data_IF_655555451179
#
_entry.id   IF_655555451179
#
_cell.length_a   1.000
_cell.length_b   1.000
_cell.length_c   1.000
_cell.angle_alpha   90.00
_cell.angle_beta   90.00
_cell.angle_gamma   90.00
#
_symmetry.space_group_name_H-M   'P 1'
#
loop_
_entity.id
_entity.type
_entity.pdbx_description
1 polymer ?
#
# COMPACT_ATOMS: atom_id res chain seq x y z
N UNK A 1 -30.52 -15.83 -31.91
CA UNK A 1 -30.58 -15.93 -30.21
C UNK A 1 -29.11 -15.80 -30.14
N UNK A 2 -28.00 -14.75 -29.82
CA UNK A 2 -26.65 -14.89 -29.66
C UNK A 2 -26.20 -15.05 -27.85
N UNK A 3 -26.35 -16.64 -27.71
CA UNK A 3 -25.87 -17.38 -26.33
C UNK A 3 -24.68 -16.29 -25.79
N UNK A 4 -24.84 -15.42 -24.78
CA UNK A 4 -23.71 -14.80 -23.71
C UNK A 4 -23.71 -15.52 -22.58
N UNK A 5 -22.77 -16.79 -23.28
CA UNK A 5 -21.90 -17.86 -22.21
C UNK A 5 -21.01 -16.76 -20.92
N UNK A 6 -21.67 -16.76 -19.95
CA UNK A 6 -20.67 -16.21 -18.90
C UNK A 6 -19.66 -17.27 -18.62
N UNK A 7 -18.38 -16.79 -18.74
CA UNK A 7 -17.23 -17.88 -17.92
C UNK A 7 -17.44 -18.42 -16.82
N UNK A 8 -17.81 -19.47 -16.86
CA UNK A 8 -17.81 -20.39 -15.44
C UNK A 8 -16.63 -20.11 -15.19
N UNK A 9 -15.98 -19.27 -14.29
CA UNK A 9 -14.56 -19.86 -13.61
C UNK A 9 -14.91 -21.02 -12.70
N UNK A 10 -14.10 -22.02 -12.85
CA UNK A 10 -14.38 -23.45 -12.42
C UNK A 10 -13.27 -23.44 -10.80
N UNK A 11 -13.94 -23.41 -9.88
CA UNK A 11 -13.87 -23.38 -8.58
C UNK A 11 -12.88 -24.71 -8.35
N UNK A 12 -11.72 -25.28 -8.83
CA UNK A 12 -11.55 -26.03 -8.38
C UNK A 12 -10.78 -25.99 -6.95
N UNK A 13 -11.25 -26.94 -6.13
CA UNK A 13 -11.31 -26.85 -4.96
C UNK A 13 -9.46 -27.88 -4.63
N UNK A 14 -9.04 -26.93 -4.24
CA UNK A 14 -7.76 -27.16 -2.59
C UNK A 14 -7.16 -28.38 -3.76
N UNK A 15 -6.45 -28.13 -4.53
CA UNK A 15 -5.11 -28.77 -5.06
C UNK A 15 -4.07 -27.61 -4.17
N UNK A 16 -2.98 -28.06 -3.36
CA UNK A 16 -2.22 -27.21 -2.56
C UNK A 16 -1.26 -26.25 -3.74
N UNK A 17 -1.84 -25.41 -4.14
CA UNK A 17 -1.07 -24.27 -4.78
C UNK A 17 0.47 -23.83 -4.20
N UNK A 18 1.58 -24.91 -4.80
CA UNK A 18 2.85 -24.16 -3.97
C UNK A 18 2.91 -22.98 -4.15
N UNK A 19 3.12 -22.38 -2.75
CA UNK A 19 3.39 -20.93 -2.97
C UNK A 19 4.16 -20.29 -3.97
N UNK A 20 4.14 -19.75 -5.00
CA UNK A 20 4.85 -19.15 -6.05
C UNK A 20 5.97 -17.83 -5.70
N UNK A 21 5.11 -17.32 -4.81
CA UNK A 21 5.92 -15.68 -4.29
C UNK A 21 5.77 -16.08 -2.72
N UNK A 22 6.25 -15.02 -1.69
CA UNK A 22 6.19 -14.49 -0.99
C UNK A 22 6.48 -13.02 -0.69
N UNK A 23 5.61 -12.50 0.17
CA UNK A 23 5.49 -11.14 0.71
C UNK A 23 6.26 -10.87 1.51
N UNK A 24 6.86 -10.00 1.16
CA UNK A 24 7.69 -8.96 1.72
C UNK A 24 7.82 -8.08 2.99
N UNK A 25 8.20 -8.47 4.09
CA UNK A 25 7.91 -7.09 5.22
C UNK A 25 8.09 -6.22 4.93
N UNK A 26 7.35 -4.75 5.47
CA UNK A 26 8.19 -3.83 4.80
C UNK A 26 9.58 -3.21 6.11
N UNK A 27 9.80 -3.99 7.06
CA UNK A 27 11.59 -4.38 8.03
C UNK A 27 12.57 -5.09 7.32
N UNK A 28 12.21 -5.94 5.66
CA UNK A 28 13.12 -6.37 5.05
C UNK A 28 13.99 -5.56 4.29
N UNK A 29 15.46 -6.22 4.26
CA UNK A 29 16.25 -5.20 3.59
C UNK A 29 15.86 -4.67 2.27
N UNK A 30 15.23 -3.23 1.91
CA UNK A 30 15.66 -2.74 0.78
C UNK A 30 16.44 -2.56 -0.61
N UNK A 31 16.16 -2.46 -1.22
CA UNK A 31 16.85 -1.52 -2.47
C UNK A 31 16.90 -0.55 -2.70
N UNK A 32 16.21 0.26 -2.07
CA UNK A 32 15.53 1.63 -2.41
C UNK A 32 14.53 2.12 -1.38
N UNK A 33 14.40 3.40 -1.27
CA UNK A 33 12.36 4.21 -0.80
C UNK A 33 12.04 4.76 -1.99
N UNK A 34 10.95 4.02 -2.41
CA UNK A 34 10.47 4.89 -3.59
C UNK A 34 9.25 5.92 -2.88
N UNK A 35 9.70 7.29 -3.73
CA UNK A 35 9.10 9.03 -3.02
C UNK A 35 8.33 8.98 -4.26
N UNK A 36 7.67 9.74 -3.90
CA UNK A 36 6.43 10.62 -4.95
C UNK A 36 6.43 12.19 -4.65
N UNK A 37 6.76 13.30 -5.67
CA UNK A 37 6.59 14.62 -5.42
C UNK A 37 5.20 15.03 -5.70
N UNK A 38 4.59 15.68 -4.60
CA UNK A 38 3.36 16.15 -4.73
C UNK A 38 2.60 17.42 -5.90
N UNK A 39 1.39 16.41 -6.25
CA UNK A 39 0.80 17.15 -7.60
C UNK A 39 -0.13 18.18 -6.94
N UNK A 40 -0.45 19.11 -7.74
CA UNK A 40 -1.42 20.37 -7.82
C UNK A 40 -2.56 19.63 -7.70
N UNK A 41 -2.83 18.76 -8.46
CA UNK A 41 -4.02 18.09 -8.85
C UNK A 41 -5.26 17.17 -7.68
N UNK A 42 -4.05 16.66 -6.49
CA UNK A 42 -4.06 16.01 -5.61
C UNK A 42 -4.21 16.59 -4.13
N UNK A 43 -3.77 17.73 -4.30
CA UNK A 43 -3.16 18.65 -2.71
C UNK A 43 -4.00 19.59 -3.26
N UNK A 44 -4.49 20.24 -1.74
CA UNK A 44 -5.06 21.35 -2.11
C UNK A 44 -4.25 22.56 -2.20
N UNK A 45 -4.61 23.78 -2.83
CA UNK A 45 -3.23 24.61 -2.78
C UNK A 45 -2.89 25.20 -1.80
N UNK A 46 -3.49 25.42 -0.22
CA UNK A 46 -2.81 25.80 0.70
C UNK A 46 -1.94 25.25 1.44
N UNK A 47 -2.02 23.91 1.07
CA UNK A 47 -0.78 22.78 1.55
C UNK A 47 0.17 22.23 0.43
N UNK A 48 0.25 22.34 -0.84
CA UNK A 48 0.84 22.05 -1.44
C UNK A 48 2.61 22.58 -1.45
N UNK A 49 2.90 23.71 -1.14
CA UNK A 49 3.66 23.95 -0.94
C UNK A 49 4.74 23.41 0.16
N UNK A 50 3.86 23.58 1.30
CA UNK A 50 4.41 22.94 2.28
C UNK A 50 4.81 21.42 2.28
N UNK A 51 3.69 20.68 1.61
CA UNK A 51 4.17 18.96 1.52
C UNK A 51 5.37 18.85 0.20
N UNK A 52 5.41 19.85 -0.48
CA UNK A 52 6.46 19.77 -1.54
C UNK A 52 7.70 20.11 -0.46
N UNK A 53 8.13 20.66 0.17
CA UNK A 53 9.34 20.66 1.24
C UNK A 53 9.30 19.70 2.14
N UNK A 54 7.88 18.84 2.34
CA UNK A 54 8.15 18.08 3.49
C UNK A 54 8.41 16.52 2.59
N UNK A 55 8.19 16.34 1.53
CA UNK A 55 8.74 15.23 0.57
C UNK A 55 9.92 15.31 0.42
N UNK A 56 10.54 16.22 0.05
CA UNK A 56 11.66 16.99 -0.74
C UNK A 56 12.80 16.84 0.89
N UNK A 57 12.56 16.86 2.09
CA UNK A 57 13.18 16.94 3.45
C UNK A 57 13.13 15.43 3.36
N UNK A 58 11.73 14.56 3.54
CA UNK A 58 11.79 13.09 3.82
C UNK A 58 12.54 11.67 2.28
N UNK A 59 12.49 12.85 1.58
CA UNK A 59 13.66 11.94 0.43
C UNK A 59 15.35 12.06 0.79
N UNK A 60 15.59 13.02 1.44
CA UNK A 60 16.93 13.87 2.00
C UNK A 60 17.07 12.82 2.72
N UNK A 61 16.26 12.46 4.20
CA UNK A 61 16.55 12.23 5.39
C UNK A 61 17.00 10.64 4.72
N UNK A 62 16.17 9.84 4.05
CA UNK A 62 15.73 8.60 3.59
C UNK A 62 17.31 8.31 2.82
N UNK A 63 18.11 8.85 1.99
CA UNK A 63 19.12 9.04 1.40
C UNK A 63 20.27 8.69 1.80
N UNK A 64 20.42 9.38 3.43
CA UNK A 64 21.30 9.08 4.37
C UNK A 64 21.51 7.35 4.63
N UNK A 65 20.77 6.59 4.52
CA UNK A 65 20.40 5.17 4.90
C UNK A 65 19.69 4.10 3.34
N UNK A 66 19.14 4.89 2.30
CA UNK A 66 18.90 3.82 1.03
C UNK A 66 18.52 4.95 -0.08
N UNK A 67 19.20 4.03 -1.05
CA UNK A 67 18.55 4.95 -2.48
C UNK A 67 16.95 5.42 -2.65
N UNK A 68 16.64 6.99 -2.56
CA UNK A 68 15.89 7.22 -2.42
C UNK A 68 15.40 8.03 -4.18
N UNK A 69 14.56 7.06 -4.50
CA UNK A 69 14.03 7.50 -6.15
C UNK A 69 12.82 8.35 -6.10
N UNK A 70 12.74 10.02 -6.19
CA UNK A 70 11.82 10.52 -5.92
C UNK A 70 10.90 10.99 -7.60
N UNK A 71 10.25 10.07 -8.01
CA UNK A 71 9.39 10.52 -9.01
C UNK A 71 8.22 11.85 -8.94
N UNK A 72 8.31 12.10 -9.84
CA UNK A 72 8.29 14.01 -10.33
C UNK A 72 6.95 14.09 -11.34
N UNK A 73 6.04 15.18 -11.41
CA UNK A 73 5.51 15.41 -12.30
C UNK A 73 6.13 16.37 -13.28
N UNK A 74 6.27 16.00 -14.54
CA UNK A 74 7.47 16.62 -15.40
C UNK A 74 7.69 18.64 -15.47
N UNK A 75 6.25 19.19 -15.29
CA UNK A 75 6.28 20.28 -14.69
C UNK A 75 7.44 20.85 -13.54
N UNK A 76 7.22 20.08 -13.02
CA UNK A 76 7.50 19.88 -11.18
C UNK A 76 9.23 19.65 -11.33
N UNK A 77 9.99 18.47 -12.27
CA UNK A 77 11.35 17.88 -12.27
C UNK A 77 12.49 19.70 -11.76
N UNK A 78 12.22 20.78 -12.09
CA UNK A 78 12.99 21.67 -11.63
C UNK A 78 13.21 22.67 -10.12
N UNK A 79 11.51 22.18 -9.71
CA UNK A 79 11.07 22.75 -8.31
C UNK A 79 11.58 21.14 -7.48
N UNK A 80 11.03 20.47 -8.12
CA UNK A 80 12.05 19.16 -6.64
C UNK A 80 13.56 18.66 -6.42
N UNK A 81 14.01 19.56 -7.48
CA UNK A 81 15.43 19.22 -7.73
C UNK A 81 16.19 20.39 -6.85
N UNK A 82 15.71 21.50 -6.80
CA UNK A 82 15.73 22.84 -6.27
C UNK A 82 15.75 22.31 -4.58
N UNK A 83 14.49 21.94 -4.51
CA UNK A 83 13.89 21.87 -2.92
C UNK A 83 14.71 20.68 -2.20
N UNK A 84 15.16 19.94 -3.11
CA UNK A 84 15.92 18.36 -2.61
C UNK A 84 17.39 19.56 -2.29
N UNK A 85 18.03 20.06 -3.30
CA UNK A 85 19.55 20.64 -2.78
C UNK A 85 19.22 21.48 -1.74
N UNK A 86 18.13 22.11 -1.47
CA UNK A 86 17.70 22.87 -0.13
C UNK A 86 17.54 22.07 1.05
N UNK A 87 16.94 20.93 0.79
CA UNK A 87 16.85 19.88 2.07
C UNK A 87 18.34 19.46 2.57
N UNK A 88 19.06 19.43 1.53
CA UNK A 88 20.45 18.81 1.76
C UNK A 88 21.09 19.46 2.81
N UNK A 89 21.06 20.72 2.77
CA UNK A 89 21.65 21.44 3.84
C UNK A 89 21.03 21.62 5.41
N UNK A 90 19.80 21.09 5.29
CA UNK A 90 19.39 20.63 7.03
C UNK A 90 19.57 19.37 7.62
N UNK A 91 19.36 18.22 6.69
CA UNK A 91 19.30 17.22 7.40
C UNK A 91 20.16 16.50 6.73
N UNK A 92 20.64 15.43 7.64
CA UNK A 92 21.74 14.22 7.28
C UNK A 92 21.27 13.34 5.49
N UNK A 93 22.14 13.92 4.46
CA UNK A 93 21.92 12.98 3.08
C UNK A 93 22.80 12.45 2.74
N UNK A 94 22.33 11.82 1.65
CA UNK A 94 23.60 11.44 0.25
C UNK A 94 22.68 11.68 -1.06
N UNK A 95 22.91 13.04 -1.82
CA UNK A 95 22.32 13.38 -2.58
C UNK A 95 22.86 12.65 -4.03
N UNK A 96 23.34 11.98 -4.26
CA UNK A 96 24.42 11.12 -4.80
C UNK A 96 23.27 9.93 -5.44
N UNK A 97 22.42 9.22 -4.27
CA UNK A 97 21.12 8.48 -3.81
C UNK A 97 20.38 8.70 -4.11
N UNK A 98 19.85 10.16 -4.11
CA UNK A 98 18.89 10.64 -4.84
C UNK A 98 18.70 10.78 -6.29
N UNK A 99 17.81 10.09 -6.99
CA UNK A 99 16.97 10.91 -8.34
C UNK A 99 16.02 10.97 -8.47
N UNK A 100 16.13 12.14 -9.56
CA UNK A 100 14.90 12.90 -9.36
C UNK A 100 14.15 12.51 -11.00
N UNK A 101 13.06 11.76 -10.80
CA UNK A 101 12.38 11.06 -12.10
C UNK A 101 11.03 11.32 -12.59
N UNK A 102 11.26 11.95 -14.07
CA UNK A 102 9.98 12.54 -14.67
C UNK A 102 9.11 11.41 -14.63
N UNK A 103 7.97 11.63 -14.20
CA UNK A 103 6.72 10.14 -14.27
C UNK A 103 5.29 11.11 -14.06
N UNK A 104 4.70 10.41 -14.99
CA UNK A 104 3.06 11.06 -15.20
C UNK A 104 2.42 10.60 -13.90
N UNK A 105 1.81 11.55 -13.56
CA UNK A 105 1.20 11.40 -11.65
C UNK A 105 0.76 12.28 -11.30
N UNK A 106 -0.58 11.81 -10.62
CA UNK A 106 -1.87 13.13 -10.19
C UNK A 106 -1.43 12.74 -8.71
N UNK A 107 -0.87 11.92 -7.84
CA UNK A 107 -0.68 11.64 -6.47
C UNK A 107 0.67 11.67 -5.48
N UNK A 108 0.95 11.84 -4.59
CA UNK A 108 1.91 11.39 -3.60
C UNK A 108 2.21 10.05 -3.01
N UNK A 109 1.02 9.63 -3.11
CA UNK A 109 0.84 8.85 -2.45
C UNK A 109 1.27 7.33 -3.34
N UNK A 110 3.03 7.17 -3.38
CA UNK A 110 3.72 5.99 -3.57
C UNK A 110 2.61 4.53 -2.74
N UNK A 111 2.24 4.87 -1.60
CA UNK A 111 2.50 3.31 -0.79
C UNK A 111 0.89 2.90 -1.44
N UNK A 112 0.09 3.49 -2.04
CA UNK A 112 -1.46 3.14 -2.52
C UNK A 112 -1.22 3.09 -4.13
N UNK A 113 -0.66 3.39 -4.63
CA UNK A 113 -0.35 3.86 -6.54
C UNK A 113 0.72 2.94 -7.10
N UNK A 114 1.60 2.68 -5.83
CA UNK A 114 3.01 2.12 -5.76
C UNK A 114 3.04 -0.11 -6.06
N UNK A 115 3.89 -0.32 -6.88
CA UNK A 115 3.67 -1.54 -7.32
C UNK A 115 4.24 -2.74 -5.81
N UNK A 116 3.79 -3.42 -5.93
CA UNK A 116 3.55 -4.06 -4.00
C UNK A 116 4.68 -5.11 -5.01
N UNK A 117 5.57 -5.41 -4.04
CA UNK A 117 7.13 -6.17 -4.08
C UNK A 117 6.61 -7.60 -3.84
N UNK A 118 6.68 -8.82 -4.52
CA UNK A 118 7.13 -9.68 -4.04
C UNK A 118 8.36 -10.73 -4.30
N UNK A 119 8.82 -11.85 -3.99
CA UNK A 119 9.64 -12.83 -4.17
C UNK A 119 9.71 -13.91 -4.63
N UNK A 120 10.08 -14.59 -5.30
CA UNK A 120 9.88 -15.72 -6.09
C UNK A 120 10.85 -16.71 -4.77
N UNK A 121 9.84 -18.06 -4.76
CA UNK A 121 10.47 -19.05 -4.00
C UNK A 121 11.85 -19.64 -4.51
N UNK A 122 11.71 -19.64 -5.72
CA UNK A 122 13.29 -20.31 -6.51
C UNK A 122 14.75 -20.08 -5.38
N UNK A 123 14.98 -20.81 -4.95
CA UNK A 123 15.67 -20.82 -3.62
C UNK A 123 17.10 -20.41 -4.60
N UNK A 124 17.37 -20.56 -5.95
CA UNK A 124 18.77 -20.43 -6.36
C UNK A 124 19.14 -18.73 -6.50
N UNK A 125 17.77 -18.38 -6.87
CA UNK A 125 17.61 -16.70 -7.30
C UNK A 125 16.87 -15.96 -6.58
N UNK A 126 15.72 -16.19 -5.73
CA UNK A 126 14.88 -15.32 -4.82
C UNK A 126 14.59 -14.25 -6.24
N UNK A 127 13.84 -13.97 -7.18
CA UNK A 127 13.96 -13.06 -8.00
C UNK A 127 12.68 -11.78 -7.51
N UNK A 128 12.70 -10.84 -7.56
CA UNK A 128 12.26 -9.62 -7.35
C UNK A 128 10.95 -9.69 -8.48
N UNK A 129 9.57 -9.51 -8.22
CA UNK A 129 8.65 -8.98 -9.14
C UNK A 129 7.63 -8.15 -8.03
N UNK A 130 6.95 -7.49 -9.22
CA UNK A 130 6.55 -6.19 -8.73
C UNK A 130 5.00 -6.25 -9.35
N UNK A 131 3.68 -6.31 -8.28
CA UNK A 131 2.35 -6.73 -8.55
C UNK A 131 1.82 -5.06 -8.46
N UNK A 132 1.05 -4.76 -9.73
CA UNK A 132 0.48 -3.41 -9.76
C UNK A 132 -1.17 -3.74 -10.09
N UNK A 133 -1.26 -3.07 -8.95
CA UNK A 133 -3.01 -3.42 -8.65
C UNK A 133 -3.55 -2.54 -9.40
N UNK A 134 -5.13 -2.32 -9.31
CA UNK A 134 -5.73 -1.14 -9.83
C UNK A 134 -5.99 -0.03 -8.91
N UNK A 135 -5.38 1.18 -8.82
CA UNK A 135 -5.94 2.14 -8.41
C UNK A 135 -7.21 2.91 -8.88
N UNK A 136 -8.07 3.50 -7.78
CA UNK A 136 -9.55 3.56 -8.49
C UNK A 136 -9.36 4.93 -7.57
N UNK A 137 -8.70 6.00 -6.96
CA UNK A 137 -8.88 7.24 -6.25
C UNK A 137 -9.67 6.73 -5.14
N UNK A 138 -9.54 5.66 -4.25
CA UNK A 138 -10.04 5.15 -3.25
C UNK A 138 -11.87 4.97 -2.90
N UNK A 139 -11.63 4.28 -4.37
CA UNK A 139 -12.95 4.58 -4.91
C UNK A 139 -13.80 5.73 -5.47
N UNK A 140 -13.12 6.67 -6.15
CA UNK A 140 -13.38 7.79 -6.51
C UNK A 140 -14.67 9.12 -5.94
N UNK A 141 -13.90 8.86 -4.36
CA UNK A 141 -14.42 10.09 -3.89
C UNK A 141 -13.99 10.70 -3.93
N UNK A 142 -13.68 11.21 -4.27
CA UNK A 142 -12.89 12.55 -4.98
C UNK A 142 -13.03 12.62 -6.70
N UNK A 143 -13.29 13.84 -7.22
CA UNK A 143 -13.51 14.50 -8.35
C UNK A 143 -12.27 14.59 -9.01
N UNK A 144 -11.23 14.39 -9.44
CA UNK A 144 -10.08 14.72 -10.22
C UNK A 144 -10.55 14.97 -12.10
N UNK A 145 -11.57 14.70 -12.24
CA UNK A 145 -11.81 15.26 -13.96
C UNK A 145 -11.41 13.94 -14.18
N UNK A 146 -10.56 14.42 -15.68
CA UNK A 146 -9.76 13.86 -16.68
C UNK A 146 -8.48 13.53 -16.05
N UNK A 147 -8.10 14.07 -15.13
CA UNK A 147 -6.59 13.74 -13.88
C UNK A 147 -6.85 12.00 -13.28
N UNK A 148 -7.93 11.73 -13.26
CA UNK A 148 -8.43 10.28 -12.37
C UNK A 148 -7.67 9.10 -12.50
N UNK A 149 -6.49 9.39 -13.86
CA UNK A 149 -5.55 8.48 -14.88
C UNK A 149 -4.18 8.22 -14.51
N UNK A 150 -3.48 9.28 -14.12
CA UNK A 150 -2.65 9.27 -14.23
C UNK A 150 -1.39 8.08 -13.19
N UNK A 151 -2.45 6.85 -12.69
CA UNK A 151 -1.42 6.17 -12.10
C UNK A 151 -2.03 5.05 -12.12
N UNK A 152 -3.50 4.51 -12.84
CA UNK A 152 -4.01 3.61 -13.12
C UNK A 152 -3.46 2.49 -14.30
N UNK A 153 -2.73 1.90 -13.95
CA UNK A 153 -1.86 0.32 -13.90
C UNK A 153 -0.76 0.10 -14.35
N UNK A 154 0.14 0.76 -15.31
CA UNK A 154 1.23 0.31 -15.89
C UNK A 154 2.11 1.49 -16.27
N UNK A 155 2.42 2.55 -15.27
CA UNK A 155 3.35 3.23 -15.76
C UNK A 155 4.52 3.13 -14.82
N UNK A 156 4.75 2.88 -13.99
CA UNK A 156 5.88 1.84 -13.19
C UNK A 156 6.99 1.94 -14.14
N UNK A 157 7.85 2.29 -13.86
CA UNK A 157 9.08 2.12 -14.98
C UNK A 157 9.39 0.72 -15.63
N UNK A 158 9.14 0.59 -17.08
CA UNK A 158 8.67 -0.48 -17.81
C UNK A 158 8.83 -1.94 -16.82
N UNK A 159 8.35 -2.88 -16.05
CA UNK A 159 8.76 -4.40 -16.01
C UNK A 159 8.70 -5.10 -17.46
N UNK A 160 9.81 -5.79 -17.61
CA UNK A 160 9.24 -6.36 -18.92
C UNK A 160 8.09 -7.07 -19.33
N UNK A 161 7.80 -7.29 -20.08
CA UNK A 161 6.34 -8.13 -20.83
C UNK A 161 6.02 -9.57 -19.99
N UNK A 162 7.15 -10.15 -19.76
CA UNK A 162 6.77 -11.32 -18.88
C UNK A 162 6.63 -10.84 -17.50
N UNK A 163 7.01 -9.98 -16.85
CA UNK A 163 7.05 -9.67 -15.03
C UNK A 163 5.35 -9.54 -15.46
N UNK A 164 4.80 -8.33 -16.57
CA UNK A 164 3.63 -7.95 -16.85
C UNK A 164 2.46 -9.04 -16.62
N UNK A 165 3.07 -9.82 -17.15
CA UNK A 165 2.10 -10.97 -17.32
C UNK A 165 2.31 -11.99 -16.31
N UNK A 166 3.04 -12.37 -15.61
CA UNK A 166 3.41 -13.19 -14.41
C UNK A 166 2.74 -12.12 -13.23
N UNK A 167 2.52 -10.93 -13.16
CA UNK A 167 1.56 -10.31 -12.48
C UNK A 167 0.28 -10.63 -12.19
N UNK A 168 -0.22 -11.60 -13.06
CA UNK A 168 -1.20 -12.31 -13.38
C UNK A 168 -2.89 -11.06 -13.60
N UNK A 169 -3.68 -11.76 -14.79
CA UNK A 169 -4.53 -10.99 -15.22
C UNK A 169 -5.70 -10.48 -14.36
N UNK A 170 -5.57 -11.09 -13.20
CA UNK A 170 -6.26 -10.72 -12.03
C UNK A 170 -6.40 -9.46 -11.04
N UNK A 171 -4.61 -9.05 -10.70
CA UNK A 171 -4.52 -7.72 -10.08
C UNK A 171 -4.57 -6.20 -11.17
N UNK A 172 -5.07 -6.66 -12.65
CA UNK A 172 -5.24 -5.79 -13.61
C UNK A 172 -6.80 -5.69 -13.15
N UNK A 173 -7.56 -6.46 -12.48
CA UNK A 173 -8.78 -6.51 -12.22
C UNK A 173 -9.49 -6.05 -10.91
N UNK A 174 -8.46 -6.29 -10.40
CA UNK A 174 -9.05 -6.00 -8.56
C UNK A 174 -8.44 -4.70 -8.27
N UNK A 175 -9.06 -3.55 -7.36
CA UNK A 175 -8.62 -2.55 -7.11
C UNK A 175 -7.94 -2.68 -5.60
N UNK A 176 -7.11 -2.59 -5.67
CA UNK A 176 -6.25 -2.79 -4.45
C UNK A 176 -4.86 -2.08 -3.90
N UNK A 177 -5.01 -1.46 -3.25
CA UNK A 177 -4.26 -0.05 -2.26
C UNK A 177 -2.94 -0.60 -1.25
N UNK A 178 -1.68 -0.44 -1.23
CA UNK A 178 -0.66 -1.41 -0.82
C UNK A 178 -0.89 -0.95 0.21
N UNK A 179 -1.21 0.38 1.22
CA UNK A 179 -1.63 0.60 2.06
C UNK A 179 -3.02 -0.07 2.88
N UNK A 180 -3.61 -0.50 2.24
CA UNK A 180 -4.45 -1.42 2.49
C UNK A 180 -3.92 -3.03 2.83
N UNK A 181 -2.72 -2.99 2.65
CA UNK A 181 -2.34 -4.70 3.16
C UNK A 181 -1.19 -4.17 4.11
N UNK A 182 -0.84 -5.29 5.37
CA UNK A 182 -0.11 -5.14 5.94
C UNK A 182 0.31 -7.07 6.25
N UNK A 183 1.20 -7.06 6.40
CA UNK A 183 2.06 -8.66 6.95
C UNK A 183 3.37 -9.01 5.94
N UNK A 184 3.91 -10.46 6.79
CA UNK A 184 4.46 -11.54 6.03
C UNK A 184 3.92 -12.83 6.67
N UNK A 185 3.75 -13.63 5.37
CA UNK A 185 2.68 -14.65 5.16
C UNK A 185 1.33 -14.67 5.97
N UNK A 186 1.13 -13.77 7.18
CA UNK A 186 -0.17 -13.77 7.20
C UNK A 186 -0.65 -11.79 6.82
N UNK A 187 -1.60 -11.29 6.39
CA UNK A 187 -2.32 -10.29 6.42
C UNK A 187 -3.25 -9.99 6.85
N UNK A 188 -2.88 -8.75 7.71
CA UNK A 188 -3.86 -7.78 7.92
C UNK A 188 -4.86 -6.74 7.37
N UNK A 189 -6.15 -6.98 7.11
CA UNK A 189 -6.79 -6.38 6.16
C UNK A 189 -8.19 -5.81 6.94
N UNK A 190 -8.83 -4.47 6.43
CA UNK A 190 -9.87 -4.11 6.77
C UNK A 190 -10.91 -4.08 5.15
N UNK A 191 -12.09 -4.97 5.63
CA UNK A 191 -13.41 -5.47 4.79
C UNK A 191 -13.62 -4.00 3.83
N UNK A 192 -13.89 -3.29 4.32
CA UNK A 192 -14.27 -1.88 4.03
C UNK A 192 -13.53 -1.50 3.12
N UNK A 193 -12.27 -1.44 2.86
CA UNK A 193 -10.99 -0.79 2.35
C UNK A 193 -11.23 -1.63 1.07
N UNK A 194 -11.08 -3.52 1.22
CA UNK A 194 -10.59 -4.03 0.12
C UNK A 194 -11.73 -4.44 -0.80
N UNK A 195 -13.15 -4.73 -0.06
CA UNK A 195 -14.52 -5.97 -0.13
C UNK A 195 -15.75 -4.78 -0.64
N UNK A 196 -14.73 -3.55 -0.35
CA UNK A 196 -16.29 -2.52 -0.85
C UNK A 196 -16.78 -2.84 -2.06
N UNK A 197 -18.11 -1.86 -2.32
CA UNK A 197 -18.49 -1.90 -3.86
C UNK A 197 -18.01 -0.96 -4.30
N UNK A 198 -17.42 0.28 -3.73
CA UNK A 198 -16.63 1.44 -4.45
C UNK A 198 -15.31 0.68 -5.10
N UNK A 199 -14.44 -0.33 -4.44
CA UNK A 199 -13.39 -1.22 -5.05
C UNK A 199 -14.11 -2.14 -5.84
N UNK A 200 -14.58 -2.83 -5.02
CA UNK A 200 -13.77 -4.04 -6.43
C UNK A 200 -16.02 -4.70 -6.17
N UNK A 201 -16.85 -4.29 -7.21
CA UNK A 201 -18.06 -4.47 -7.10
C UNK A 201 -18.37 -5.88 -7.49
N UNK A 202 -19.02 -6.51 -6.86
CA UNK A 202 -19.69 -8.04 -6.94
C UNK A 202 -18.66 -9.12 -7.14
N UNK A 203 -17.47 -8.74 -6.60
CA UNK A 203 -16.11 -10.07 -6.24
C UNK A 203 -16.48 -10.20 -4.81
N UNK A 204 -17.00 -11.56 -4.85
CA UNK A 204 -16.62 -12.48 -3.53
C UNK A 204 -15.62 -12.15 -2.77
N UNK A 205 -15.71 -12.06 -1.17
CA UNK A 205 -14.64 -11.97 -0.21
C UNK A 205 -13.50 -13.32 -1.01
N UNK A 206 -14.03 -14.97 -0.94
CA UNK A 206 -13.22 -15.85 -0.97
C UNK A 206 -12.71 -15.88 -2.17
N UNK A 207 -13.00 -15.22 -3.65
CA UNK A 207 -12.45 -14.86 -4.90
C UNK A 207 -11.40 -14.23 -4.39
N UNK A 208 -11.40 -13.31 -3.83
CA UNK A 208 -10.03 -11.96 -3.42
C UNK A 208 -9.30 -12.80 -2.50
N UNK A 209 -9.55 -13.18 -1.60
CA UNK A 209 -8.66 -14.28 -0.55
C UNK A 209 -7.71 -15.21 -1.59
N UNK A 210 -8.63 -15.85 -2.04
CA UNK A 210 -7.78 -17.01 -3.51
C UNK A 210 -6.61 -16.32 -4.15
N UNK A 211 -7.18 -15.42 -4.93
CA UNK A 211 -6.15 -14.25 -5.30
C UNK A 211 -4.94 -13.68 -4.89
N UNK A 212 -5.62 -13.15 -3.56
CA UNK A 212 -4.41 -12.68 -2.89
C UNK A 212 -3.27 -13.98 -2.08
N UNK A 213 -3.97 -14.58 -1.74
CA UNK A 213 -3.05 -16.32 -1.55
C UNK A 213 -1.84 -16.71 -3.09
N UNK A 214 -2.87 -16.12 -4.10
CA UNK A 214 -2.03 -17.29 -5.30
C UNK A 214 -0.73 -15.86 -5.74
N UNK A 215 -1.35 -14.48 -5.58
CA UNK A 215 -0.14 -13.28 -5.96
C UNK A 215 1.17 -13.18 -4.96
N UNK A 216 0.53 -13.13 -3.93
CA UNK A 216 1.11 -12.23 -2.41
C UNK A 216 1.99 -13.53 -1.56
N UNK A 217 1.42 -14.91 -1.89
CA UNK A 217 2.09 -16.24 -1.66
C UNK A 217 1.80 -15.90 -0.10
N UNK A 218 0.39 -15.28 0.87
CA UNK A 218 0.43 -15.40 1.72
C UNK A 218 -0.53 -16.56 2.33
N UNK A 219 -0.80 -16.94 3.62
CA UNK A 219 -0.78 -18.14 3.95
C UNK A 219 -2.36 -17.74 4.53
N UNK A 220 -2.54 -16.63 5.55
CA UNK A 220 -3.56 -16.69 6.11
C UNK A 220 -3.85 -14.77 5.98
N UNK A 221 -5.32 -14.48 5.85
CA UNK A 221 -5.94 -13.48 6.15
C UNK A 221 -6.70 -12.72 7.30
N UNK A 222 -6.40 -11.93 7.97
CA UNK A 222 -6.81 -11.33 9.28
C UNK A 222 -7.82 -10.39 9.17
N UNK A 223 -9.40 -10.20 8.90
CA UNK A 223 -9.84 -9.26 8.70
C UNK A 223 -10.63 -8.99 9.65
N UNK A 224 -10.51 -7.28 9.71
CA UNK A 224 -11.36 -6.46 10.70
C UNK A 224 -12.71 -5.75 9.82
N UNK A 225 -13.99 -5.53 10.37
CA UNK A 225 -14.54 -4.85 9.44
C UNK A 225 -14.52 -3.41 8.86
N UNK A 226 -13.69 -2.70 9.80
CA UNK A 226 -12.80 -1.38 9.33
C UNK A 226 -14.37 -0.21 8.84
N UNK A 227 -14.36 0.59 8.72
CA UNK A 227 -15.54 1.74 8.31
C UNK A 227 -15.59 2.64 6.88
N UNK A 228 -16.22 2.48 5.79
CA UNK A 228 -16.99 2.78 4.60
C UNK A 228 -17.11 4.51 5.19
N UNK A 229 -16.56 5.21 4.20
CA UNK A 229 -16.45 6.77 4.07
C UNK A 229 -16.06 7.37 5.63
N UNK A 230 -15.83 6.65 6.01
CA UNK A 230 -14.96 7.24 7.65
C UNK A 230 -13.87 8.59 7.50
N UNK A 231 -12.96 7.74 6.58
CA UNK A 231 -11.54 8.41 6.09
C UNK A 231 -11.73 8.27 4.51
N UNK A 232 -11.19 8.71 3.62
CA UNK A 232 -10.65 8.74 2.25
C UNK A 232 -10.45 7.02 1.72
N UNK A 233 -9.88 6.30 2.61
CA UNK A 233 -9.39 5.02 2.30
C UNK A 233 -10.49 4.18 2.59
N UNK A 234 -11.15 4.45 2.98
CA UNK A 234 -12.34 3.48 4.07
C UNK A 234 -11.57 2.92 5.11
N UNK A 235 -10.51 3.22 6.05
CA UNK A 235 -9.49 2.51 6.86
C UNK A 235 -8.89 1.88 6.72
N UNK A 236 -7.74 2.49 5.67
CA UNK A 236 -7.03 1.36 5.40
C UNK A 236 -6.36 1.13 6.95
N UNK A 237 -5.39 -0.13 6.68
CA UNK A 237 -4.41 -0.93 7.94
C UNK A 237 -3.39 -0.58 8.15
N UNK A 238 -2.94 0.42 7.71
CA UNK A 238 -1.32 0.50 7.89
C UNK A 238 -1.52 2.26 8.53
N UNK A 239 -2.72 2.73 8.40
CA UNK A 239 -2.85 3.92 9.68
C UNK A 239 -3.51 3.37 11.40
N UNK A 240 -3.87 2.13 11.37
CA UNK A 240 -4.39 1.43 12.29
C UNK A 240 -3.59 -0.12 13.19
N UNK A 241 -2.75 -0.37 12.66
CA UNK A 241 -2.07 -1.18 12.77
C UNK A 241 -1.09 -1.86 11.99
N UNK A 242 -0.14 -2.21 12.57
CA UNK A 242 1.48 -2.48 12.08
C UNK A 242 2.26 -3.98 12.38
N UNK A 243 2.74 -4.93 11.51
CA UNK A 243 3.59 -6.15 12.27
C UNK A 243 5.23 -5.45 11.84
N UNK A 244 5.37 -5.36 13.01
CA UNK A 244 6.79 -5.02 13.38
C UNK A 244 7.23 -5.74 14.81
N UNK A 245 6.16 -5.45 15.87
CA UNK A 245 5.84 -6.89 16.74
C UNK A 245 4.22 -6.28 17.32
N UNK A 246 3.31 -6.99 16.29
CA UNK A 246 1.93 -6.11 16.21
C UNK A 246 1.76 -4.75 17.36
N UNK A 247 1.91 -4.04 16.45
CA UNK A 247 1.58 -2.75 16.87
C UNK A 247 0.72 -2.38 16.58
N UNK A 248 -0.50 -1.89 17.72
CA UNK A 248 -2.30 -1.17 17.34
C UNK A 248 -2.17 0.10 17.95
N UNK A 249 -2.12 0.86 16.99
CA UNK A 249 -2.56 2.41 17.18
C UNK A 249 -3.87 2.40 18.15
N UNK A 250 -3.15 3.12 19.18
CA UNK A 250 -4.78 3.71 20.57
C UNK A 250 -4.87 5.26 19.89
N UNK A 251 -6.47 5.27 19.78
CA UNK A 251 -6.77 7.07 19.46
C UNK A 251 -6.58 7.43 20.15
N UNK A 252 -6.47 8.60 20.30
CA UNK A 252 -6.35 9.60 21.36
C UNK A 252 -8.09 9.90 21.73
N UNK A 253 -8.13 10.66 23.27
CA UNK A 253 -9.81 10.61 23.31
C UNK A 253 -10.68 11.68 22.78
N UNK A 254 -9.86 12.36 22.47
CA UNK A 254 -10.86 13.34 21.56
C UNK A 254 -11.08 13.47 20.16
N UNK A 255 -10.67 12.19 19.27
CA UNK A 255 -11.03 11.19 17.75
C UNK A 255 -12.22 11.09 17.95
N UNK A 256 -13.33 11.24 17.02
CA UNK A 256 -14.42 10.49 16.71
C UNK A 256 -14.51 8.98 17.21
N UNK A 257 -15.72 8.98 18.35
CA UNK A 257 -15.56 7.47 18.23
C UNK A 257 -15.75 6.33 17.91
N UNK A 258 -15.95 6.81 16.08
CA UNK A 258 -15.98 5.76 15.40
C UNK A 258 -14.38 4.53 15.59
N UNK A 259 -13.22 6.04 15.71
CA UNK A 259 -12.18 5.31 15.60
C UNK A 259 -11.72 4.72 16.95
N UNK A 260 -12.30 5.04 17.92
CA UNK A 260 -12.34 4.14 19.43
C UNK A 260 -12.85 2.72 19.30
N UNK A 261 -14.13 2.74 17.88
CA UNK A 261 -14.78 1.61 18.25
C UNK A 261 -13.94 0.52 17.23
N UNK A 262 -13.03 1.15 16.41
CA UNK A 262 -12.49 0.31 15.51
C UNK A 262 -11.00 -0.14 16.23
N UNK A 263 -10.38 0.58 16.77
CA UNK A 263 -9.40 -0.22 18.20
C UNK A 263 -10.11 -1.13 18.46
N UNK A 264 -10.95 -0.97 19.43
CA UNK A 264 -11.28 -1.94 20.09
C UNK A 264 -11.93 -3.36 19.25
N UNK A 265 -12.68 -3.29 17.74
CA UNK A 265 -12.51 -3.93 17.21
C UNK A 265 -11.54 -5.07 16.67
N UNK A 266 -10.46 -4.43 16.11
CA UNK A 266 -9.23 -5.04 15.91
C UNK A 266 -8.17 -5.61 17.34
N UNK A 267 -8.90 -4.79 18.57
CA UNK A 267 -7.78 -5.90 19.57
C UNK A 267 -9.03 -7.10 20.06
N UNK A 268 -10.68 -6.92 19.42
CA UNK A 268 -11.27 -8.44 19.35
C UNK A 268 -11.51 -9.30 18.43
N UNK A 269 -10.73 -8.86 17.50
CA UNK A 269 -10.41 -10.01 16.36
C UNK A 269 -9.91 -11.26 16.92
N UNK A 270 -10.64 -12.39 17.26
CA UNK A 270 -10.26 -13.59 18.15
C UNK A 270 -10.63 -14.49 16.92
N UNK A 271 -8.97 -14.83 16.56
CA UNK A 271 -9.54 -16.12 15.80
C UNK A 271 -9.27 -17.18 16.38
N UNK A 272 -10.07 -18.12 15.51
CA UNK A 272 -10.74 -19.73 16.15
C UNK A 272 -9.29 -20.78 16.22
N UNK A 273 -7.77 -20.23 16.27
CA UNK A 273 -6.44 -21.07 16.56
C UNK A 273 -6.07 -19.97 17.75
N UNK A 274 -4.39 -20.83 18.15
CA UNK A 274 -3.90 -20.36 19.21
C UNK A 274 -3.71 -18.78 19.41
N UNK A 275 -3.70 -18.95 20.52
CA UNK A 275 -4.14 -17.56 21.44
C UNK A 275 -3.17 -15.87 20.32
N UNK A 276 -4.48 -15.39 19.19
CA UNK A 276 -3.92 -14.32 18.59
C UNK A 276 -4.30 -13.26 19.70
N UNK A 277 -3.78 -12.05 19.63
CA UNK A 277 -4.02 -10.49 19.83
C UNK A 277 -4.45 -10.14 21.97
N UNK A 278 -5.22 -10.83 22.29
CA UNK A 278 -5.42 -11.11 23.35
C UNK A 278 -4.85 -11.01 24.62
N UNK A 279 -3.63 -11.61 24.26
CA UNK A 279 -2.59 -11.02 25.42
C UNK A 279 -1.08 -9.83 25.08
N UNK A 280 -1.91 -8.64 24.64
CA UNK A 280 -0.79 -7.03 24.77
C UNK A 280 -1.69 -7.03 25.98
N UNK A 281 -1.03 -7.59 27.40
CA UNK A 281 -1.46 -7.08 28.84
C UNK A 281 0.05 -6.88 28.96
N UNK A 282 -0.11 -4.61 28.88
CA UNK A 282 0.62 -3.75 29.71
C UNK A 282 1.76 -3.95 30.49
N UNK A 283 2.82 -3.67 29.56
CA UNK A 283 4.03 -3.85 29.60
C UNK A 283 3.96 -2.15 30.51
N UNK A 284 4.74 -1.64 31.26
CA UNK A 284 4.94 -0.54 32.15
C UNK A 284 5.13 0.91 31.28
N UNK A 285 4.35 1.37 30.95
CA UNK A 285 4.67 2.91 30.55
C UNK A 285 6.16 3.58 31.38
N UNK A 286 7.18 3.13 31.01
CA UNK A 286 8.34 3.99 31.77
C UNK A 286 8.75 5.41 30.77
N UNK A 287 8.31 6.24 32.33
CA UNK A 287 8.48 7.58 31.84
C UNK A 287 10.06 7.92 31.65
N UNK A 288 9.77 8.19 29.89
CA UNK A 288 11.25 9.24 29.67
C UNK A 288 10.78 10.27 29.77
N UNK A 289 11.30 11.27 31.28
CA UNK A 289 11.21 12.33 31.59
C UNK A 289 12.90 12.88 30.93
N UNK A 290 12.76 14.35 30.64
CA UNK A 290 13.12 15.02 29.38
C UNK A 290 14.63 14.95 29.81
#
# INVERSE_FOLDING_TARGET
MISFGIPVVAIVASASIKARFFYLHGTARHAAAILRFPSRVSIASTYYESTCVNIASLVSVISAHEPGPLYVGSEDVQKAKSMVSQADTKYPSNTSSISVIPFLTNHLWVRDTGPVYVRGVDKSSHPLFTINFRFSEWGRKHDLGTHDRASDRLDWPMMPPEQIEENGSFARRICLEGGALDGEGTLLAAQSSIINENRNPGLAKTVIETELWRMLGVEKIIWFPGRKDLDVTDVHVDAEVSFVRVVLSRPHSSVPKAYVMIYEEIQNTDEGGPPGLSRLSHGPCSHVRP
#
